data_IF_086081750207
#
_entry.id   IF_086081750207
#
_cell.length_a   1.000
_cell.length_b   1.000
_cell.length_c   1.000
_cell.angle_alpha   90.00
_cell.angle_beta   90.00
_cell.angle_gamma   90.00
#
_symmetry.space_group_name_H-M   'P 1'
#
loop_
_entity.id
_entity.type
_entity.pdbx_description
1 polymer ?
#
# COMPACT_ATOMS: atom_id res chain seq x y z
N UNK A 1 7.78 18.60 9.98
CA UNK A 1 6.19 18.72 9.36
C UNK A 1 6.01 16.76 9.27
N UNK A 2 4.87 16.71 10.13
CA UNK A 2 4.32 15.12 9.61
C UNK A 2 4.29 15.01 7.75
N UNK A 3 4.29 13.21 7.56
CA UNK A 3 4.39 13.20 6.38
C UNK A 3 3.68 11.51 6.12
N UNK A 4 2.50 11.74 4.90
CA UNK A 4 1.69 10.50 4.73
C UNK A 4 1.96 9.95 3.10
N UNK A 5 1.84 9.01 3.08
CA UNK A 5 2.40 8.49 1.70
C UNK A 5 1.17 7.75 1.36
N UNK A 6 0.33 7.73 0.29
CA UNK A 6 -0.72 7.12 0.06
C UNK A 6 -0.01 6.05 -1.63
N UNK A 7 -0.15 4.64 -1.28
CA UNK A 7 0.51 3.97 -2.40
C UNK A 7 -0.71 3.25 -2.95
N UNK A 8 -1.00 3.27 -4.35
CA UNK A 8 -1.68 2.52 -5.31
C UNK A 8 -1.35 2.39 -6.67
N UNK A 9 -1.39 1.28 -7.08
CA UNK A 9 -1.06 0.91 -8.92
C UNK A 9 -1.63 2.10 -9.95
N UNK A 10 -2.85 2.30 -9.12
CA UNK A 10 -3.35 3.59 -10.58
C UNK A 10 -3.81 4.55 -9.75
N UNK A 11 -3.87 5.41 -10.26
CA UNK A 11 -4.76 7.06 -10.01
C UNK A 11 -5.69 6.95 -9.55
N UNK A 12 -6.62 6.19 -10.31
CA UNK A 12 -8.30 5.72 -10.33
C UNK A 12 -8.42 5.44 -8.90
N UNK A 13 -8.00 4.45 -8.34
CA UNK A 13 -8.24 3.86 -7.41
C UNK A 13 -8.08 5.40 -5.95
N UNK A 14 -6.73 5.63 -5.86
CA UNK A 14 -7.22 7.03 -5.17
C UNK A 14 -8.16 8.01 -5.09
N UNK A 15 -8.51 8.70 -6.27
CA UNK A 15 -9.38 9.00 -7.24
C UNK A 15 -10.78 9.03 -6.90
N UNK A 16 -11.10 7.97 -6.77
CA UNK A 16 -12.77 7.26 -6.23
C UNK A 16 -12.85 6.84 -4.76
N UNK A 17 -11.92 6.67 -4.24
CA UNK A 17 -12.06 6.02 -3.00
C UNK A 17 -11.01 6.57 -1.49
N UNK A 18 -10.18 7.76 -1.96
CA UNK A 18 -9.12 8.03 -0.86
C UNK A 18 -9.02 9.60 -0.71
N UNK A 19 -9.90 10.40 -1.75
CA UNK A 19 -9.73 11.98 -1.49
C UNK A 19 -10.58 12.75 0.02
N UNK A 20 -11.50 11.70 0.54
CA UNK A 20 -11.87 12.24 2.17
C UNK A 20 -10.64 12.05 2.98
N UNK A 21 -10.13 10.97 3.13
CA UNK A 21 -8.72 10.70 3.74
C UNK A 21 -7.31 11.60 3.28
N UNK A 22 -7.09 11.99 2.26
CA UNK A 22 -6.46 12.84 1.72
C UNK A 22 -6.61 14.43 2.73
N UNK A 23 -8.03 14.85 2.26
CA UNK A 23 -8.24 15.97 3.06
C UNK A 23 -8.24 15.71 4.18
N UNK A 24 -8.90 14.51 5.12
CA UNK A 24 -8.09 14.69 6.66
C UNK A 24 -6.83 15.01 7.21
N UNK A 25 -6.26 13.83 6.74
CA UNK A 25 -4.64 14.00 6.81
C UNK A 25 -4.03 15.61 6.33
N UNK A 26 -4.20 16.32 5.47
CA UNK A 26 -4.11 17.75 5.05
C UNK A 26 -4.47 18.59 6.04
N UNK A 27 -5.74 18.53 6.41
CA UNK A 27 -6.39 19.10 7.85
C UNK A 27 -5.75 19.45 9.04
N UNK A 28 -5.84 18.13 9.18
CA UNK A 28 -4.47 17.81 10.26
C UNK A 28 -3.08 17.87 10.32
N UNK A 29 -2.60 18.98 9.01
CA UNK A 29 -1.29 19.70 9.21
C UNK A 29 -0.24 18.15 8.36
N UNK A 30 -1.06 17.11 8.28
CA UNK A 30 -0.08 16.15 7.16
C UNK A 30 0.60 16.76 5.64
N UNK A 31 1.64 16.54 5.60
CA UNK A 31 1.94 16.65 3.58
C UNK A 31 1.72 15.53 3.29
N UNK A 32 0.73 15.63 2.11
CA UNK A 32 0.00 14.61 1.53
C UNK A 32 1.22 14.15 0.33
N UNK A 33 1.51 12.84 0.12
CA UNK A 33 1.57 12.38 -0.99
C UNK A 33 0.97 11.07 -1.32
N UNK A 34 1.31 11.10 -3.01
CA UNK A 34 0.65 9.65 -3.80
C UNK A 34 1.78 9.25 -4.46
N UNK A 35 1.88 8.03 -4.55
CA UNK A 35 2.77 7.18 -5.36
C UNK A 35 1.81 6.15 -6.33
N UNK A 36 1.42 6.73 -7.39
CA UNK A 36 0.50 6.07 -8.47
C UNK A 36 1.13 5.77 -9.81
N UNK A 37 0.98 4.95 -11.02
CA UNK A 37 0.81 5.16 -12.48
C UNK A 37 -0.47 6.14 -12.87
N UNK A 38 0.01 6.85 -13.56
CA UNK A 38 -1.05 8.11 -13.81
C UNK A 38 -0.44 9.85 -13.85
N UNK A 39 -1.01 10.26 -14.14
CA UNK A 39 -0.81 12.05 -14.73
C UNK A 39 -1.66 12.86 -14.44
N UNK A 40 -3.11 12.26 -13.75
CA UNK A 40 -4.23 12.69 -13.89
C UNK A 40 -3.79 13.98 -11.80
N UNK A 41 -4.47 15.03 -12.13
CA UNK A 41 -4.06 15.81 -10.99
C UNK A 41 -4.85 15.19 -9.49
N UNK A 42 -4.47 14.56 -8.80
CA UNK A 42 -5.01 14.45 -7.47
C UNK A 42 -5.44 15.52 -6.23
N UNK A 43 -6.74 15.96 -6.15
CA UNK A 43 -6.74 16.97 -5.22
C UNK A 43 -6.57 16.12 -3.69
N UNK A 44 -6.15 17.12 -2.78
CA UNK A 44 -5.66 17.09 -1.52
C UNK A 44 -4.22 16.37 -1.61
N UNK A 45 -3.78 16.49 -2.34
CA UNK A 45 -2.35 15.80 -2.66
C UNK A 45 -1.07 16.66 -2.94
N UNK A 46 -0.05 17.22 -1.96
CA UNK A 46 0.65 17.86 -1.84
C UNK A 46 1.72 17.52 -2.86
N UNK A 47 2.18 16.28 -3.19
CA UNK A 47 3.14 15.57 -3.81
C UNK A 47 2.94 14.28 -4.36
N UNK A 48 2.20 14.62 -6.20
CA UNK A 48 2.47 13.42 -6.49
C UNK A 48 3.90 12.90 -7.24
N UNK A 49 4.20 11.35 -7.09
CA UNK A 49 5.03 10.30 -7.61
C UNK A 49 4.70 9.57 -8.75
N UNK A 50 4.98 9.98 -9.78
CA UNK A 50 4.77 9.13 -11.19
C UNK A 50 5.68 7.38 -10.94
N UNK A 51 5.22 6.54 -10.16
CA UNK A 51 5.73 4.78 -10.08
C UNK A 51 5.47 3.98 -11.43
N UNK A 52 5.80 3.35 -11.72
CA UNK A 52 5.98 2.77 -13.17
C UNK A 52 4.81 1.09 -12.68
N UNK A 53 4.08 1.51 -12.25
CA UNK A 53 3.32 0.36 -11.72
C UNK A 53 2.56 -0.36 -12.70
N UNK A 54 2.21 -1.72 -12.42
CA UNK A 54 1.66 -2.64 -13.68
C UNK A 54 0.88 -3.09 -12.90
N UNK A 55 -0.82 -3.53 -13.35
CA UNK A 55 -1.67 -3.92 -12.79
C UNK A 55 -1.52 -5.55 -12.53
N UNK A 56 -0.56 -6.10 -13.74
CA UNK A 56 -0.23 -7.40 -13.57
C UNK A 56 0.70 -7.70 -12.73
N UNK A 57 0.91 -8.59 -11.44
CA UNK A 57 1.82 -8.82 -10.51
C UNK A 57 3.07 -9.37 -10.87
N UNK A 58 3.53 -10.40 -12.37
CA UNK A 58 4.25 -10.89 -13.13
C UNK A 58 5.03 -9.76 -14.15
N UNK A 59 4.33 -8.41 -14.19
CA UNK A 59 4.80 -8.06 -15.04
C UNK A 59 6.40 -7.16 -14.61
N UNK A 60 7.36 -7.31 -15.62
CA UNK A 60 8.68 -7.34 -15.00
C UNK A 60 9.30 -5.39 -15.05
N UNK A 61 7.72 -4.79 -15.05
CA UNK A 61 8.09 -3.31 -15.03
C UNK A 61 7.79 -3.08 -13.49
N UNK A 62 7.15 -3.86 -12.83
CA UNK A 62 7.21 -3.77 -10.92
C UNK A 62 8.43 -3.87 -10.25
N UNK A 63 9.42 -4.49 -10.89
CA UNK A 63 10.96 -4.67 -10.58
C UNK A 63 10.97 -3.15 -10.75
N UNK A 64 10.93 -2.57 -11.87
CA UNK A 64 11.41 -1.12 -11.82
C UNK A 64 10.97 0.14 -11.14
N UNK A 65 9.20 -0.55 -10.65
CA UNK A 65 8.38 0.22 -9.69
C UNK A 65 8.51 -0.12 -7.79
N UNK A 66 9.25 -1.02 -7.78
CA UNK A 66 9.45 -1.41 -6.36
C UNK A 66 11.09 -1.01 -5.94
N UNK A 67 11.85 -0.47 -7.18
CA UNK A 67 12.92 0.42 -6.73
C UNK A 67 13.10 1.85 -6.73
N UNK A 68 11.74 2.20 -7.76
CA UNK A 68 11.76 3.92 -7.78
C UNK A 68 10.94 4.25 -6.73
N UNK A 69 10.05 3.28 -5.80
CA UNK A 69 9.51 3.06 -4.39
C UNK A 69 10.63 3.27 -3.32
N UNK A 70 11.08 2.38 -3.76
CA UNK A 70 12.57 2.22 -2.47
C UNK A 70 13.54 3.55 -2.43
N UNK A 71 13.66 3.87 -3.66
CA UNK A 71 14.43 5.29 -3.69
C UNK A 71 13.94 6.01 -3.12
N UNK A 72 12.83 6.52 -3.45
CA UNK A 72 11.62 7.40 -3.06
C UNK A 72 11.39 7.45 -1.02
N UNK A 73 11.38 6.48 -0.38
CA UNK A 73 11.13 5.88 0.82
C UNK A 73 12.91 5.92 1.51
N UNK A 74 13.51 5.74 1.11
CA UNK A 74 15.20 6.53 1.16
C UNK A 74 15.59 7.96 1.00
N UNK A 75 15.31 8.67 0.46
CA UNK A 75 15.04 9.90 0.19
C UNK A 75 14.20 10.99 1.04
N UNK A 76 12.67 10.56 1.39
CA UNK A 76 11.95 10.98 2.14
C UNK A 76 11.35 10.07 3.08
N UNK A 77 10.97 11.07 4.48
CA UNK A 77 10.73 10.34 6.01
C UNK A 77 9.78 10.38 5.85
N UNK A 78 8.42 9.03 5.86
CA UNK A 78 7.24 9.63 6.28
C UNK A 78 6.75 8.90 7.65
N UNK A 79 5.83 9.41 7.82
CA UNK A 79 5.33 9.01 9.66
C UNK A 79 4.27 7.75 8.78
N UNK A 80 3.46 8.19 7.95
CA UNK A 80 2.73 7.08 7.37
C UNK A 80 2.76 6.68 6.27
N UNK A 81 2.79 5.46 6.20
CA UNK A 81 2.68 4.94 4.25
C UNK A 81 1.52 3.86 4.00
N UNK A 82 0.34 4.19 3.44
CA UNK A 82 -0.91 3.85 3.96
C UNK A 82 -0.88 2.74 1.98
N UNK A 83 -0.82 1.67 1.97
CA UNK A 83 -1.18 0.97 0.59
C UNK A 83 -2.16 0.42 0.65
N UNK A 84 -2.93 0.62 -0.95
CA UNK A 84 -4.10 0.06 -1.27
C UNK A 84 -3.43 -1.06 -2.77
N UNK A 85 -4.48 -1.04 -3.25
CA UNK A 85 -4.84 -2.39 -4.37
C UNK A 85 -3.32 -3.56 -3.92
N UNK A 86 -3.84 -5.00 -4.70
CA UNK A 86 -3.01 -5.98 -4.86
C UNK A 86 -1.48 -5.73 -5.11
N UNK A 87 -0.95 -4.95 -6.17
CA UNK A 87 0.47 -4.97 -6.34
C UNK A 87 1.33 -3.64 -5.48
N UNK A 88 0.27 -2.14 -5.47
CA UNK A 88 0.53 -1.45 -4.56
C UNK A 88 0.55 -1.40 -2.90
N UNK A 89 -0.22 -2.34 -2.71
CA UNK A 89 0.31 -3.17 -1.49
C UNK A 89 1.27 -4.28 -1.51
N UNK A 90 1.59 -4.88 -1.80
CA UNK A 90 2.73 -5.86 -2.25
C UNK A 90 4.18 -4.66 -2.38
N UNK A 91 4.34 -4.30 -3.17
CA UNK A 91 5.34 -3.68 -3.47
C UNK A 91 5.31 -1.76 -2.65
N UNK A 92 5.00 -1.65 -2.01
CA UNK A 92 4.90 -0.55 -0.90
C UNK A 92 5.38 -1.28 0.35
N UNK A 93 4.62 -2.76 0.83
CA UNK A 93 4.95 -3.12 2.10
C UNK A 93 6.59 -3.60 2.01
N UNK A 94 6.89 -3.89 0.81
CA UNK A 94 8.58 -4.64 0.53
C UNK A 94 9.18 -3.51 0.34
N UNK A 95 8.94 -2.08 -0.32
CA UNK A 95 10.09 -1.13 -0.92
C UNK A 95 10.47 -0.73 0.85
N UNK A 96 9.39 -0.66 1.59
CA UNK A 96 9.51 0.06 3.08
C UNK A 96 10.35 -1.24 3.64
N UNK A 97 10.08 -2.01 3.65
CA UNK A 97 11.02 -3.12 4.23
C UNK A 97 12.20 -3.25 4.28
N UNK A 98 12.72 -3.18 2.89
CA UNK A 98 13.92 -2.74 2.52
C UNK A 98 14.46 -1.54 2.39
N UNK A 99 13.95 -0.66 2.92
CA UNK A 99 14.29 0.82 2.99
C UNK A 99 15.24 0.99 4.13
N UNK A 100 15.74 2.32 3.96
CA UNK A 100 16.72 2.64 5.57
C UNK A 100 15.96 3.05 6.46
N UNK A 101 14.42 3.88 5.80
CA UNK A 101 13.84 4.34 7.03
C UNK A 101 12.76 3.23 7.27
N UNK A 102 13.05 2.47 7.05
CA UNK A 102 11.99 1.04 8.12
C UNK A 102 11.15 0.94 8.87
N UNK A 103 12.12 1.89 10.14
CA UNK A 103 12.00 1.92 11.63
C UNK A 103 11.20 3.00 11.85
N UNK A 104 11.44 4.51 10.68
CA UNK A 104 10.17 5.29 11.11
C UNK A 104 8.49 5.62 10.82
N UNK A 105 8.37 4.68 9.72
CA UNK A 105 6.64 5.05 9.03
C UNK A 105 6.04 3.95 9.65
N UNK A 106 4.87 4.24 10.13
CA UNK A 106 4.03 3.07 10.03
C UNK A 106 3.23 2.27 8.85
N UNK A 107 3.14 1.36 8.50
CA UNK A 107 2.74 0.50 7.60
C UNK A 107 1.24 0.45 7.72
N UNK A 108 0.26 0.76 6.87
CA UNK A 108 -0.85 0.60 6.98
C UNK A 108 -1.71 0.23 5.60
N UNK A 109 -2.28 -1.01 5.50
CA UNK A 109 -2.73 -1.72 4.48
C UNK A 109 -4.21 -1.94 4.08
N UNK A 110 -4.89 -1.27 3.84
CA UNK A 110 -6.18 -1.53 3.06
C UNK A 110 -6.69 -2.71 2.01
N UNK A 111 -7.16 -3.75 2.00
CA UNK A 111 -7.21 -4.68 1.14
C UNK A 111 -8.93 -4.55 0.60
N UNK A 112 -8.75 -4.54 -0.37
CA UNK A 112 -10.17 -4.40 -0.95
C UNK A 112 -10.61 -5.38 -1.49
N UNK A 113 -10.67 -6.30 -0.93
CA UNK A 113 -11.17 -7.82 -0.95
C UNK A 113 -9.83 -8.76 -1.41
N UNK A 114 -9.43 -9.58 -0.58
CA UNK A 114 -8.63 -10.72 -0.98
C UNK A 114 -8.91 -11.75 -1.92
N UNK A 115 -7.97 -12.18 -2.89
CA UNK A 115 -7.92 -13.17 -3.80
C UNK A 115 -8.31 -14.52 -3.71
N UNK A 116 -8.70 -14.85 -2.21
CA UNK A 116 -8.75 -16.05 -1.07
C UNK A 116 -9.91 -16.21 -0.86
N UNK A 117 -11.03 -16.25 -1.43
CA UNK A 117 -12.34 -16.06 -0.40
C UNK A 117 -13.06 -17.52 -0.44
N UNK A 118 -14.43 -17.89 -0.06
CA UNK A 118 -14.76 -19.34 -0.05
C UNK A 118 -15.08 -19.45 -0.81
N UNK A 119 -15.33 -19.09 -2.46
CA UNK A 119 -15.42 -19.67 -3.90
C UNK A 119 -14.09 -19.31 -4.38
N UNK A 120 -13.40 -18.80 -3.84
CA UNK A 120 -11.99 -18.71 -4.99
C UNK A 120 -11.34 -20.00 -5.35
N UNK A 121 -10.61 -20.82 -6.32
CA UNK A 121 -9.80 -21.47 -6.71
C UNK A 121 -8.76 -22.06 -5.29
N UNK A 122 -8.76 -22.89 -5.73
CA UNK A 122 -7.69 -23.53 -5.01
C UNK A 122 -6.15 -22.98 -5.32
N UNK A 123 -6.06 -22.72 -6.70
CA UNK A 123 -4.96 -22.03 -7.00
C UNK A 123 -4.95 -20.40 -6.64
N UNK A 124 -6.06 -19.46 -6.41
CA UNK A 124 -5.56 -18.49 -6.00
C UNK A 124 -5.42 -18.77 -4.17
N UNK A 125 -5.86 -19.31 -3.53
CA UNK A 125 -5.57 -19.96 -2.05
C UNK A 125 -4.42 -20.10 -1.97
N UNK A 126 -3.84 -21.04 -2.71
CA UNK A 126 -2.57 -21.32 -2.91
C UNK A 126 -1.21 -20.24 -3.71
N UNK A 127 -1.79 -19.44 -4.18
CA UNK A 127 -0.86 -18.03 -4.36
C UNK A 127 -1.18 -17.22 -3.75
N UNK A 128 -2.41 -16.43 -3.76
CA UNK A 128 -2.39 -15.07 -2.67
C UNK A 128 -2.08 -15.31 -1.28
N UNK A 129 -2.53 -15.96 -0.92
CA UNK A 129 -3.36 -16.50 0.77
C UNK A 129 -1.15 -16.57 1.27
N UNK A 130 -0.52 -17.12 0.78
CA UNK A 130 0.67 -17.24 1.45
C UNK A 130 1.67 -15.90 1.46
N UNK A 131 1.06 -15.39 0.28
CA UNK A 131 1.69 -13.76 -0.05
C UNK A 131 1.35 -13.13 0.68
N UNK A 132 0.20 -12.71 1.01
CA UNK A 132 -0.43 -12.10 2.10
C UNK A 132 0.16 -12.03 3.62
N UNK A 133 -0.12 -13.83 3.92
CA UNK A 133 0.41 -13.74 4.82
C UNK A 133 2.07 -13.39 5.59
N UNK A 134 2.98 -13.71 4.41
CA UNK A 134 3.78 -13.55 4.43
C UNK A 134 4.43 -11.71 5.14
N UNK A 135 3.35 -10.95 3.67
CA UNK A 135 3.86 -9.55 3.84
C UNK A 135 2.58 -8.84 4.74
N UNK A 136 1.96 -9.98 6.18
CA UNK A 136 1.30 -9.01 7.22
C UNK A 136 2.50 -8.61 8.27
N UNK A 137 4.24 -9.73 8.40
CA UNK A 137 4.90 -9.31 8.86
C UNK A 137 5.32 -7.92 8.82
N UNK A 138 5.17 -7.32 7.78
CA UNK A 138 5.43 -5.76 7.35
C UNK A 138 4.62 -4.66 7.28
N UNK A 139 3.21 -5.35 8.22
CA UNK A 139 1.92 -4.40 8.11
C UNK A 139 1.90 -4.02 9.35
N UNK A 140 1.94 -2.88 10.15
CA UNK A 140 1.47 -2.59 11.09
C UNK A 140 -0.31 -2.48 11.49
N UNK A 141 -0.69 -2.32 10.42
CA UNK A 141 -2.41 -2.18 10.40
C UNK A 141 -3.00 -2.45 9.28
N UNK A 142 -3.34 -3.72 9.27
CA UNK A 142 -4.39 -3.85 8.43
C UNK A 142 -6.13 -3.85 8.18
N UNK A 143 -6.35 -3.24 7.38
CA UNK A 143 -7.66 -2.71 7.57
C UNK A 143 -8.63 -3.63 6.55
N UNK A 144 -9.48 -4.41 6.32
CA UNK A 144 -10.56 -5.02 5.47
C UNK A 144 -11.91 -4.29 5.24
N UNK A 145 -12.45 -4.75 4.34
CA UNK A 145 -13.95 -3.93 3.93
C UNK A 145 -14.92 -5.11 4.20
N UNK A 146 -14.86 -6.46 4.20
CA UNK A 146 -15.80 -7.18 4.66
C UNK A 146 -15.53 -8.06 5.40
N UNK A 147 -16.12 -8.76 6.33
CA UNK A 147 -16.19 -9.39 7.13
C UNK A 147 -15.04 -10.94 7.05
N UNK A 148 -15.34 -11.66 5.67
CA UNK A 148 -14.68 -12.73 5.34
C UNK A 148 -13.11 -12.35 5.36
N UNK A 149 -12.99 -10.99 4.47
CA UNK A 149 -11.34 -11.05 4.70
C UNK A 149 -10.81 -10.56 6.20
N UNK A 150 -11.39 -10.08 7.08
CA UNK A 150 -11.22 -9.71 8.31
C UNK A 150 -11.12 -10.85 9.24
N UNK A 151 -11.84 -12.58 8.72
CA UNK A 151 -11.68 -13.28 9.40
C UNK A 151 -10.42 -14.15 8.97
N UNK A 152 -10.04 -14.04 7.67
CA UNK A 152 -9.03 -14.91 7.01
C UNK A 152 -7.74 -14.01 7.35
N UNK A 153 -7.95 -12.53 7.52
CA UNK A 153 -6.82 -12.20 8.28
C UNK A 153 -6.22 -12.27 9.29
N UNK A 154 -7.11 -12.59 10.27
CA UNK A 154 -7.40 -12.70 12.00
C UNK A 154 -5.97 -13.63 12.03
N UNK A 155 -5.46 -14.61 11.10
CA UNK A 155 -4.28 -15.72 11.39
C UNK A 155 -2.89 -15.42 10.95
N UNK A 156 -3.00 -14.08 10.73
CA UNK A 156 -1.87 -13.17 10.25
C UNK A 156 -1.38 -12.66 10.83
N UNK A 157 0.33 -12.72 11.31
CA UNK A 157 0.90 -12.10 12.25
C UNK A 157 1.53 -10.62 12.05
N UNK A 158 0.59 -9.38 12.25
CA UNK A 158 1.06 -8.21 12.11
C UNK A 158 2.28 -7.45 12.63
N UNK A 159 3.28 -6.81 12.10
CA UNK A 159 4.50 -6.14 12.24
C UNK A 159 3.89 -5.20 13.99
N UNK A 160 4.88 -5.24 15.09
CA UNK A 160 4.52 -4.88 16.09
C UNK A 160 5.58 -3.44 16.37
N UNK A 161 5.00 -2.42 16.09
CA UNK A 161 5.28 -0.96 15.82
C UNK A 161 6.22 -0.52 17.33
N UNK A 162 7.52 -0.80 17.53
CA UNK A 162 8.06 -0.44 19.00
C UNK A 162 8.06 1.13 19.20
#
# INVERSE_FOLDING_TARGET
MKRVLFIAHVESHILHFHLPFLKIFQDNGYETHVATNGKEIIPYCNIQHNICFERSPLNINNIKAFHELRKLLNETEFDIIHCHTPVGGVLGRLAWAHSKNKEIAKIFYTAHGFHFYNKASSLSWLLYYPIEKYLAKYTDVLLTINEEDYTNAQQFHLHKFR
#
